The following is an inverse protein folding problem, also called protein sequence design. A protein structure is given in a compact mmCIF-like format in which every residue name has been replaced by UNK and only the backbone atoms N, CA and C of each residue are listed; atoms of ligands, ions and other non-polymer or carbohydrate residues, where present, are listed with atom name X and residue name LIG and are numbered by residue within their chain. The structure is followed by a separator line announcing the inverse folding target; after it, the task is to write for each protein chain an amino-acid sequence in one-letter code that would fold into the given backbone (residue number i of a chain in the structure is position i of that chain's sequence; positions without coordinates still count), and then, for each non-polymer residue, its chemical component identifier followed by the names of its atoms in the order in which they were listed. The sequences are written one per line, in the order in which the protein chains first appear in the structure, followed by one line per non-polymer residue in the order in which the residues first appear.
data_IF_305528245155
#
_entry.id   IF_305528245155
#
_cell.length_a   1.000
_cell.length_b   1.000
_cell.length_c   1.000
_cell.angle_alpha   90.00
_cell.angle_beta   90.00
_cell.angle_gamma   90.00
#
_symmetry.space_group_name_H-M   'P 1'
#
loop_
_entity.id
_entity.type
_entity.pdbx_description
1 polymer ?
#
# COMPACT_ATOMS: atom_id res chain seq x y z
N UNK A 1 -20.31 1.92 -12.20
CA UNK A 1 -19.78 1.70 -11.42
C UNK A 1 -19.18 2.85 -10.90
N UNK A 2 -18.75 3.25 -9.74
CA UNK A 2 -18.19 4.18 -9.43
C UNK A 2 -16.59 4.10 -9.45
N UNK A 3 -15.67 4.93 -9.38
CA UNK A 3 -14.37 4.66 -9.42
C UNK A 3 -13.92 4.31 -8.08
N UNK A 4 -14.72 5.17 -6.92
CA UNK A 4 -14.36 4.60 -6.07
C UNK A 4 -14.41 3.24 -5.41
N UNK A 5 -15.42 2.78 -6.11
CA UNK A 5 -15.62 1.64 -5.33
C UNK A 5 -14.44 0.70 -6.39
N UNK A 6 -14.18 0.99 -7.28
CA UNK A 6 -13.39 -0.17 -7.85
C UNK A 6 -11.72 0.26 -7.53
N UNK A 7 -11.77 1.55 -6.70
CA UNK A 7 -10.25 1.75 -6.60
C UNK A 7 -10.08 0.99 -5.16
N UNK A 8 -11.24 1.35 -4.36
CA UNK A 8 -11.62 0.76 -2.51
C UNK A 8 -11.69 -0.68 -2.72
N UNK A 9 -12.33 -1.52 -3.48
CA UNK A 9 -12.31 -2.91 -3.52
C UNK A 9 -11.09 -3.45 -4.02
N UNK A 10 -10.40 -3.02 -5.24
CA UNK A 10 -9.10 -3.33 -5.86
C UNK A 10 -8.12 -3.18 -5.03
N UNK A 11 -7.82 -1.69 -4.34
CA UNK A 11 -6.91 -1.60 -3.52
C UNK A 11 -6.72 -2.56 -2.24
N UNK A 12 -8.16 -2.80 -1.74
CA UNK A 12 -8.10 -3.37 -0.54
C UNK A 12 -7.74 -4.68 -0.89
N UNK A 13 -8.15 -5.48 -2.02
CA UNK A 13 -8.24 -6.68 -2.11
C UNK A 13 -6.89 -6.54 -2.23
N UNK A 14 -6.35 -5.79 -2.94
CA UNK A 14 -4.47 -6.27 -3.11
C UNK A 14 -3.75 -6.18 -1.77
N UNK A 15 -4.10 -5.50 -0.67
CA UNK A 15 -3.87 -5.06 0.78
C UNK A 15 -4.39 -6.59 1.51
N UNK A 16 -5.16 -7.13 1.52
CA UNK A 16 -5.91 -8.34 2.18
C UNK A 16 -4.80 -9.42 1.55
N UNK A 17 -5.21 -9.75 0.07
CA UNK A 17 -4.38 -10.81 -0.19
C UNK A 17 -3.11 -10.91 -0.65
N UNK A 18 -2.11 -10.00 -0.81
CA UNK A 18 -0.35 -9.74 -0.13
C UNK A 18 -0.25 -10.74 0.56
N UNK A 19 -0.37 -10.25 1.82
CA UNK A 19 0.32 -10.74 3.11
C UNK A 19 -0.25 -12.56 2.98
N UNK A 20 -1.82 -12.72 2.55
CA UNK A 20 -2.14 -14.08 2.30
C UNK A 20 -1.41 -14.70 1.39
N UNK A 21 -0.91 -14.68 0.47
CA UNK A 21 -0.66 -15.61 -0.55
C UNK A 21 1.26 -15.53 -0.15
N UNK A 22 1.56 -14.36 0.67
CA UNK A 22 3.24 -14.25 0.67
C UNK A 22 3.18 -15.42 2.31
N UNK A 23 2.32 -15.97 2.77
CA UNK A 23 2.34 -16.90 3.81
C UNK A 23 2.08 -18.18 3.73
N UNK A 24 1.16 -18.49 3.02
CA UNK A 24 0.79 -19.70 1.97
C UNK A 24 1.61 -20.28 0.80
N UNK A 25 2.53 -19.66 -0.06
CA UNK A 25 3.42 -19.84 -0.57
C UNK A 25 4.91 -20.31 0.40
N UNK A 26 5.31 -21.23 0.30
CA UNK A 26 7.13 -21.07 1.06
C UNK A 26 7.88 -21.25 0.36
N UNK A 27 8.14 -19.46 0.34
CA UNK A 27 9.00 -18.96 -0.56
C UNK A 27 10.06 -18.14 0.46
N UNK A 28 10.89 -17.43 1.02
CA UNK A 28 12.01 -16.97 1.74
C UNK A 28 11.42 -15.32 1.74
N UNK A 29 10.38 -14.67 2.04
CA UNK A 29 9.82 -13.54 2.16
C UNK A 29 10.93 -12.92 2.64
N UNK A 30 11.69 -12.99 3.19
CA UNK A 30 12.78 -11.88 4.29
C UNK A 30 13.87 -11.63 3.44
N UNK A 31 14.49 -12.60 2.30
CA UNK A 31 15.66 -12.36 0.99
C UNK A 31 14.72 -11.76 0.01
N UNK A 32 13.49 -12.29 -0.31
CA UNK A 32 12.97 -11.55 -1.36
C UNK A 32 13.37 -9.85 -0.88
N UNK A 33 12.53 -9.34 0.42
CA UNK A 33 12.08 -8.14 0.00
C UNK A 33 13.37 -7.06 0.66
N UNK A 34 14.26 -7.75 1.36
CA UNK A 34 15.72 -7.68 0.95
C UNK A 34 16.28 -7.28 -0.23
N UNK A 35 16.35 -7.85 -1.38
CA UNK A 35 16.36 -7.62 -2.46
C UNK A 35 15.48 -6.91 -2.97
N UNK A 36 14.59 -6.31 -2.81
CA UNK A 36 13.63 -5.43 -3.04
C UNK A 36 13.74 -4.47 -2.90
N UNK A 37 14.27 -4.08 -1.99
CA UNK A 37 14.31 -2.67 -1.15
C UNK A 37 16.23 -3.11 -0.85
N UNK A 38 16.97 -2.70 -1.63
CA UNK A 38 18.72 -2.80 -1.43
C UNK A 38 19.06 -1.50 -1.26
N UNK A 39 19.86 -1.89 -1.01
CA UNK A 39 20.71 -0.03 0.12
C UNK A 39 20.76 1.29 -0.75
N UNK A 40 21.12 0.46 -1.93
CA UNK A 40 20.63 1.94 -3.44
C UNK A 40 19.40 1.63 -3.88
N UNK A 41 18.71 2.91 -4.15
CA UNK A 41 17.08 2.91 -4.66
C UNK A 41 17.24 2.38 -5.84
N UNK A 42 16.60 1.40 -6.05
CA UNK A 42 16.54 0.49 -7.58
C UNK A 42 15.38 1.55 -8.45
N UNK A 43 15.62 2.00 -9.85
CA UNK A 43 15.08 2.56 -10.64
C UNK A 43 12.91 2.13 -10.93
N UNK A 44 13.18 0.75 -10.37
CA UNK A 44 11.69 1.14 -10.21
C UNK A 44 11.09 1.30 -9.02
N UNK A 45 11.43 1.50 -8.11
CA UNK A 45 10.60 2.23 -6.59
C UNK A 45 10.80 3.66 -7.30
N UNK A 46 11.25 4.11 -8.03
CA UNK A 46 11.25 6.06 -8.02
C UNK A 46 9.66 5.87 -9.33
N UNK A 47 9.70 4.70 -10.13
CA UNK A 47 8.52 4.66 -11.08
C UNK A 47 7.58 4.09 -10.51
N UNK A 48 7.24 3.38 -9.51
CA UNK A 48 6.08 2.35 -8.66
C UNK A 48 5.49 3.80 -8.39
N UNK A 49 6.11 4.75 -7.51
CA UNK A 49 6.09 5.66 -6.17
C UNK A 49 5.31 6.98 -7.40
N UNK A 50 6.12 7.01 -8.39
CA UNK A 50 5.84 8.09 -9.51
C UNK A 50 4.22 7.91 -9.94
N UNK A 51 3.85 6.78 -10.25
CA UNK A 51 2.45 6.00 -10.37
C UNK A 51 1.26 6.01 -9.40
N UNK A 52 1.77 5.78 -8.45
CA UNK A 52 0.78 5.43 -7.38
C UNK A 52 1.07 7.22 -6.54
N UNK A 53 1.79 8.27 -6.84
CA UNK A 53 1.21 9.12 -6.39
C UNK A 53 0.58 10.45 -7.96
N UNK A 54 0.78 9.84 -8.65
CA UNK A 54 -0.45 10.15 -9.78
C UNK A 54 -1.91 9.49 -9.75
N UNK A 55 -1.70 8.56 -8.95
CA UNK A 55 -3.12 8.03 -9.20
C UNK A 55 -3.78 8.42 -7.68
N UNK A 56 -2.59 8.69 -6.58
CA UNK A 56 -3.45 9.59 -5.52
C UNK A 56 -3.75 11.01 -5.73
N UNK A 57 -3.53 11.82 -7.00
CA UNK A 57 -3.70 13.36 -7.09
C UNK A 57 -4.84 12.80 -8.25
N UNK A 58 -5.15 11.44 -9.05
CA UNK A 58 -6.37 11.33 -10.03
C UNK A 58 -7.36 10.90 -8.85
N UNK A 59 -7.10 10.60 -7.70
CA UNK A 59 -8.56 10.27 -6.74
C UNK A 59 -8.58 11.52 -6.27
N UNK A 60 -7.57 12.72 -5.53
CA UNK A 60 -8.78 13.40 -4.88
C UNK A 60 -8.63 14.83 -6.33
N UNK A 61 -8.67 14.34 -7.54
CA UNK A 61 -9.18 15.33 -8.48
C UNK A 61 -10.62 14.90 -8.87
N UNK A 62 -10.80 13.75 -8.78
CA UNK A 62 -12.15 12.95 -8.70
C UNK A 62 -12.92 13.08 -7.73
N UNK A 63 -12.43 13.75 -6.37
CA UNK A 63 -13.52 13.58 -5.15
C UNK A 63 -13.76 14.99 -5.17
N UNK A 64 -12.80 16.22 -5.71
CA UNK A 64 -13.62 17.41 -6.05
C UNK A 64 -14.27 17.64 -6.88
N UNK A 65 -14.12 16.56 -7.85
CA UNK A 65 -14.73 16.93 -9.61
C UNK A 65 -15.94 16.16 -9.75
N UNK A 66 -16.08 14.74 -9.15
CA UNK A 66 -17.39 13.75 -9.49
C UNK A 66 -18.54 13.92 -9.24
N UNK A 67 -18.59 14.78 -7.86
CA UNK A 67 -19.63 14.88 -6.86
C UNK A 67 -20.22 13.34 -6.02
N UNK A 68 -19.16 12.79 -5.80
CA UNK A 68 -19.60 11.01 -5.00
C UNK A 68 -19.42 11.53 -4.04
N UNK A 69 -20.59 11.29 -3.57
CA UNK A 69 -21.19 11.28 -1.64
C UNK A 69 -20.02 10.02 -1.08
N UNK A 70 -19.37 11.07 -0.22
CA UNK A 70 -18.73 10.02 1.23
C UNK A 70 -17.12 9.43 0.41
N UNK A 71 -16.79 9.92 -1.11
CA UNK A 71 -15.82 9.68 -1.35
C UNK A 71 -14.17 10.21 -0.89
N UNK A 72 -14.98 10.87 -0.21
CA UNK A 72 -13.62 11.52 0.80
C UNK A 72 -12.97 10.60 1.61
N UNK A 73 -13.73 9.16 2.13
CA UNK A 73 -13.42 8.02 3.12
C UNK A 73 -12.40 7.50 2.23
N UNK A 74 -12.42 6.86 1.29
CA UNK A 74 -11.50 6.32 0.01
C UNK A 74 -10.00 7.20 -0.35
N UNK A 75 -10.37 8.77 -0.23
CA UNK A 75 -9.15 9.39 -0.47
C UNK A 75 -8.59 9.60 0.48
N UNK A 76 -9.13 10.21 1.54
CA UNK A 76 -7.90 9.48 2.59
C UNK A 76 -7.11 8.76 3.13
N UNK A 77 -8.13 7.11 3.21
CA UNK A 77 -7.38 6.22 3.17
C UNK A 77 -6.06 5.77 2.10
N UNK A 78 -6.61 6.09 0.63
CA UNK A 78 -5.71 6.20 -0.62
C UNK A 78 -4.61 6.68 -0.14
N UNK A 79 -4.48 8.32 0.02
CA UNK A 79 -3.67 9.20 0.54
C UNK A 79 -2.17 8.55 1.65
N UNK A 80 -2.20 7.30 2.36
CA UNK A 80 -1.45 6.76 2.41
C UNK A 80 -0.30 5.81 1.99
N UNK A 81 -0.95 6.10 0.58
CA UNK A 81 -0.04 5.41 -0.71
C UNK A 81 1.34 6.75 -1.05
N UNK A 82 0.52 7.52 -0.78
CA UNK A 82 1.30 9.31 -1.01
C UNK A 82 1.81 9.71 0.14
N UNK A 83 1.86 8.89 1.05
CA UNK A 83 2.82 8.94 2.83
C UNK A 83 4.08 8.69 2.28
N UNK A 84 3.77 7.03 1.68
CA UNK A 84 5.07 5.51 1.59
C UNK A 84 5.44 6.57 0.11
N UNK A 85 4.80 6.79 -0.98
CA UNK A 85 5.79 7.38 -2.31
C UNK A 85 6.53 7.81 -2.07
N UNK A 86 6.44 9.09 -1.58
CA UNK A 86 6.89 10.27 -1.21
C UNK A 86 8.28 10.00 -0.26
N UNK A 87 7.98 8.81 0.73
CA UNK A 87 8.78 8.49 1.68
C UNK A 87 10.08 7.42 0.59
N UNK A 88 9.59 6.96 -0.19
CA UNK A 88 10.27 6.15 -0.77
C UNK A 88 11.10 6.86 -2.15
N UNK A 89 10.60 8.47 -2.58
CA UNK A 89 11.28 9.19 -3.21
C UNK A 89 12.14 10.50 -2.72
N UNK A 90 11.71 10.37 -1.51
CA UNK A 90 12.61 11.76 -1.04
C UNK A 90 13.84 11.09 0.40
N UNK A 91 13.04 9.98 0.69
CA UNK A 91 14.09 9.39 2.23
C UNK A 91 13.97 7.53 2.03
N UNK A 92 14.86 7.07 1.09
CA UNK A 92 14.45 5.91 0.56
C UNK A 92 15.44 5.38 1.78
N UNK A 93 16.65 6.17 1.83
CA UNK A 93 17.61 5.50 2.96
C UNK A 93 17.14 5.30 4.50
N UNK A 94 16.14 6.12 4.66
CA UNK A 94 15.41 5.70 6.28
C UNK A 94 14.34 4.68 5.81
N UNK A 95 13.32 4.91 4.91
CA UNK A 95 12.83 3.22 4.50
C UNK A 95 13.50 2.12 4.66
N UNK A 96 14.68 2.21 3.77
CA UNK A 96 15.69 0.87 3.76
C UNK A 96 16.18 0.53 4.75
N UNK A 97 16.52 1.38 5.73
CA UNK A 97 17.22 1.07 7.34
C UNK A 97 16.06 0.84 8.09
N UNK A 98 14.52 1.49 7.91
CA UNK A 98 13.34 0.48 8.97
C UNK A 98 13.30 -0.77 8.35
N UNK A 99 12.83 -1.17 6.68
CA UNK A 99 12.69 -2.16 6.32
C UNK A 99 14.16 -3.47 6.46
N UNK A 100 15.26 -2.94 6.84
CA UNK A 100 16.62 -3.59 7.17
C UNK A 100 16.22 -4.27 9.04
N UNK A 101 16.09 -2.89 8.94
CA UNK A 101 15.79 -3.33 10.82
C UNK A 101 14.50 -4.15 11.16
N UNK A 102 13.47 -3.95 10.44
CA UNK A 102 12.36 -5.41 10.59
C UNK A 102 13.09 -6.87 10.61
N UNK A 103 13.80 -6.59 9.49
CA UNK A 103 14.32 -8.02 8.93
C UNK A 103 15.03 -8.33 9.65
N UNK A 104 16.19 -7.87 10.81
CA UNK A 104 17.25 -8.13 10.95
C UNK A 104 16.36 -8.54 12.69
N UNK A 105 15.65 -8.08 13.09
CA UNK A 105 14.67 -8.21 14.83
C UNK A 105 13.87 -9.71 14.65
N UNK A 106 14.00 -10.17 15.72
CA UNK A 106 12.97 -10.97 16.16
C UNK A 106 12.92 -12.64 14.53
N UNK A 107 13.80 -12.47 13.53
CA UNK A 107 14.02 -13.25 12.53
C UNK A 107 13.32 -12.97 11.56
N UNK A 108 12.58 -11.11 11.57
CA UNK A 108 11.93 -10.81 10.68
C UNK A 108 9.90 -10.73 10.77
N UNK A 109 9.94 -11.61 12.50
CA UNK A 109 8.62 -11.44 13.13
C UNK A 109 7.88 -10.22 13.13
N UNK A 110 8.60 -8.90 12.99
CA UNK A 110 7.62 -7.70 12.50
C UNK A 110 7.35 -7.49 11.38
N UNK A 111 7.86 -7.76 9.85
CA UNK A 111 7.01 -8.09 8.63
C UNK A 111 5.35 -8.54 9.27
N UNK A 112 5.62 -9.54 9.47
CA UNK A 112 3.99 -10.51 9.86
C UNK A 112 3.07 -9.71 10.75
N UNK A 113 3.50 -8.72 11.39
CA UNK A 113 2.67 -7.81 12.39
C UNK A 113 2.41 -6.52 11.26
N UNK A 114 2.85 -6.40 10.31
CA UNK A 114 2.85 -5.39 9.22
C UNK A 114 2.34 -5.58 8.37
N UNK A 115 2.19 -7.13 7.79
CA UNK A 115 1.28 -7.73 7.02
C UNK A 115 -0.32 -7.92 7.49
N UNK A 116 -0.69 -8.39 8.93
CA UNK A 116 -1.72 -8.46 9.35
C UNK A 116 -2.47 -7.03 9.84
N UNK A 117 -1.30 -6.16 9.99
CA UNK A 117 -2.17 -4.65 9.48
C UNK A 117 -2.72 -4.51 7.99
N UNK A 118 -2.21 -4.13 7.07
CA UNK A 118 -2.17 -4.29 5.95
C UNK A 118 -3.65 -5.25 5.67
N UNK A 119 -3.72 -6.32 5.75
CA UNK A 119 -4.68 -6.94 5.56
C UNK A 119 -6.16 -6.62 6.51
N UNK A 120 -5.65 -6.10 7.88
CA UNK A 120 -7.19 -5.69 8.26
C UNK A 120 -7.51 -4.22 7.42
N UNK A 121 -6.55 -3.32 7.14
CA UNK A 121 -6.99 -2.28 6.29
C UNK A 121 -7.09 -2.32 5.31
N UNK A 122 -7.26 -3.27 4.49
CA UNK A 122 -7.60 -3.95 3.12
C UNK A 122 -8.76 -4.39 3.26
N UNK A 123 -9.27 -5.51 3.82
CA UNK A 123 -10.37 -5.48 4.73
C UNK A 123 -11.34 -4.26 5.01
N UNK A 124 -11.32 -3.78 5.59
CA UNK A 124 -11.86 -2.49 6.00
C UNK A 124 -12.08 -1.58 4.90
N UNK A 125 -11.21 -1.75 3.67
CA UNK A 125 -11.11 -0.53 2.98
C UNK A 125 -12.69 -1.49 1.79
N UNK A 126 -12.24 -2.58 2.03
CA UNK A 126 -13.23 -3.45 0.96
C UNK A 126 -14.74 -3.36 1.70
N UNK A 127 -15.19 -3.84 2.89
CA UNK A 127 -16.14 -3.22 4.03
C UNK A 127 -16.98 -1.98 3.62
N UNK A 128 -15.84 -0.71 3.72
CA UNK A 128 -16.55 0.38 3.85
C UNK A 128 -17.00 0.69 2.08
N UNK A 129 -16.30 0.26 1.16
CA UNK A 129 -15.85 0.70 -0.25
C UNK A 129 -17.73 -0.20 -0.58
N UNK A 130 -18.01 -1.32 -0.22
CA UNK A 130 -19.18 -1.99 -0.66
C UNK A 130 -20.61 -1.26 -0.10
N UNK A 131 -20.26 -0.70 1.42
CA UNK A 131 -21.52 -0.39 2.34
C UNK A 131 -21.47 1.08 1.67
N UNK A 132 -20.57 1.79 1.40
CA UNK A 132 -20.78 3.21 0.56
C UNK A 132 -20.82 3.54 -0.72
N UNK A 133 -21.09 2.59 -1.49
CA UNK A 133 -20.70 2.73 -3.03
C UNK A 133 -21.19 1.79 -3.79
N UNK A 134 -21.50 0.12 -3.25
CA UNK A 134 -22.77 -0.27 -4.25
C UNK A 134 -23.94 -0.29 -4.06
#
# INVERSE_FOLDING_TARGET
MNYFLILGIGMGTIALLKPVYMHLIPWDENRFIAKAYAEKRPAWVAVVAAVGLLLVALTWYLHFTAGVPHSIVISLLFSLTAIKGLTLLLDYQRFQQWVAGMLRRDGGRQIVWVDIGVSLIGLAMIAVSVWLYA
#
